data_IF_516328295985
#
_entry.id   IF_516328295985
#
_cell.length_a   1.000
_cell.length_b   1.000
_cell.length_c   1.000
_cell.angle_alpha   90.00
_cell.angle_beta   90.00
_cell.angle_gamma   90.00
#
_symmetry.space_group_name_H-M   'P 1'
#
loop_
_entity.id
_entity.type
_entity.pdbx_description
1 polymer ?
#
# COMPACT_ATOMS: atom_id res chain seq x y z
N UNK A 1 39.14 18.69 -16.71
CA UNK A 1 39.02 17.39 -17.23
C UNK A 1 39.17 17.33 -18.67
N UNK A 2 39.71 16.80 -19.51
CA UNK A 2 40.23 16.92 -20.45
C UNK A 2 39.14 16.30 -21.28
N UNK A 3 38.69 17.22 -22.76
CA UNK A 3 37.73 16.90 -23.18
C UNK A 3 37.83 15.66 -24.02
N UNK A 4 36.36 14.97 -24.04
CA UNK A 4 36.53 13.26 -24.74
C UNK A 4 37.47 13.49 -26.05
N UNK A 5 36.93 14.43 -26.42
CA UNK A 5 38.08 14.72 -28.19
C UNK A 5 38.87 15.00 -28.16
N UNK A 6 39.87 15.25 -27.07
CA UNK A 6 41.31 15.18 -26.65
C UNK A 6 41.76 13.76 -26.22
N UNK A 7 40.90 13.20 -25.62
CA UNK A 7 40.86 11.78 -25.29
C UNK A 7 40.99 10.82 -26.84
N UNK A 8 40.05 11.20 -27.60
CA UNK A 8 39.82 10.37 -29.07
C UNK A 8 41.03 10.73 -29.11
N UNK A 9 41.45 11.91 -29.60
CA UNK A 9 42.92 12.21 -30.39
C UNK A 9 44.03 11.80 -30.14
N UNK A 10 44.08 11.83 -28.62
CA UNK A 10 45.01 11.17 -28.12
C UNK A 10 45.31 9.41 -28.24
N UNK A 11 44.29 8.73 -27.89
CA UNK A 11 43.97 7.51 -28.64
C UNK A 11 44.31 6.72 -29.88
N UNK A 12 43.87 8.14 -30.91
CA UNK A 12 44.30 7.84 -32.37
C UNK A 12 45.71 8.24 -32.70
N UNK A 13 46.66 9.19 -31.83
CA UNK A 13 47.67 9.72 -32.02
C UNK A 13 48.57 8.31 -31.62
N UNK A 14 48.35 8.28 -30.25
CA UNK A 14 48.88 7.29 -29.80
C UNK A 14 49.16 5.34 -30.50
N UNK A 15 48.17 4.57 -30.96
CA UNK A 15 47.69 4.16 -32.07
C UNK A 15 49.09 4.14 -33.32
N UNK A 16 49.16 4.93 -33.60
CA UNK A 16 49.92 6.07 -34.81
C UNK A 16 51.33 5.24 -34.37
N UNK A 17 51.30 5.73 -33.13
CA UNK A 17 53.10 5.83 -32.59
C UNK A 17 53.08 4.31 -32.55
N UNK A 18 52.52 3.48 -31.54
CA UNK A 18 52.58 1.80 -30.91
C UNK A 18 51.24 1.27 -31.37
N UNK A 19 51.59 0.57 -32.05
CA UNK A 19 50.70 -0.60 -33.16
C UNK A 19 50.42 -1.78 -32.25
N UNK A 20 51.62 -2.02 -31.43
CA UNK A 20 50.92 -3.01 -30.84
C UNK A 20 50.73 -2.87 -29.11
N UNK A 21 50.32 -1.93 -29.24
CA UNK A 21 49.98 -1.51 -27.51
C UNK A 21 48.65 -1.47 -27.45
N UNK A 22 47.35 -2.08 -28.78
CA UNK A 22 46.31 -1.72 -28.64
C UNK A 22 45.69 -2.64 -27.43
N UNK A 23 45.74 -3.74 -26.88
CA UNK A 23 45.01 -4.54 -25.72
C UNK A 23 45.03 -3.54 -24.19
N UNK A 24 46.12 -3.13 -23.92
CA UNK A 24 46.78 -1.88 -23.09
C UNK A 24 45.80 -0.73 -23.22
N UNK A 25 45.71 -0.33 -24.32
CA UNK A 25 44.77 1.07 -24.30
C UNK A 25 42.84 0.12 -24.52
N UNK A 26 42.90 -0.76 -24.70
CA UNK A 26 41.76 -1.21 -24.12
C UNK A 26 41.43 -1.30 -22.62
N UNK A 27 42.18 -1.88 -22.15
CA UNK A 27 42.12 -1.79 -20.58
C UNK A 27 42.03 -0.56 -20.14
N UNK A 28 42.41 0.23 -20.41
CA UNK A 28 42.77 2.12 -19.94
C UNK A 28 41.13 2.33 -20.04
N UNK A 29 40.78 2.27 -21.34
CA UNK A 29 39.12 2.39 -22.14
C UNK A 29 38.48 2.38 -20.79
N UNK A 30 38.31 1.22 -20.58
CA UNK A 30 37.57 0.21 -19.70
C UNK A 30 37.49 0.81 -18.67
N UNK A 31 38.72 1.08 -17.66
CA UNK A 31 39.22 1.40 -16.64
C UNK A 31 38.70 3.46 -16.41
N UNK A 32 38.73 3.95 -17.57
CA UNK A 32 38.44 5.15 -17.67
C UNK A 32 36.47 5.50 -17.68
N UNK A 33 36.34 4.51 -18.42
CA UNK A 33 34.57 4.05 -18.43
C UNK A 33 34.08 4.02 -16.97
N UNK A 34 34.73 2.81 -16.53
CA UNK A 34 34.43 2.28 -15.57
C UNK A 34 34.05 3.51 -14.16
N UNK A 35 35.45 4.42 -14.12
CA UNK A 35 35.53 5.25 -13.00
C UNK A 35 34.48 6.27 -13.34
N UNK A 36 33.70 6.90 -14.56
CA UNK A 36 33.08 7.77 -14.55
C UNK A 36 31.59 7.15 -14.55
N UNK A 37 31.22 5.72 -14.77
CA UNK A 37 30.51 4.89 -14.82
C UNK A 37 29.68 5.21 -12.55
N UNK A 38 31.13 4.70 -12.01
CA UNK A 38 30.85 4.79 -10.51
C UNK A 38 30.99 6.09 -9.82
N UNK A 39 31.10 7.21 -11.16
CA UNK A 39 30.58 8.87 -10.60
C UNK A 39 29.13 9.07 -10.45
N UNK A 40 28.48 8.70 -11.54
CA UNK A 40 27.15 8.38 -11.72
C UNK A 40 26.40 7.93 -10.64
N UNK A 41 26.77 6.43 -10.20
CA UNK A 41 26.73 5.61 -9.22
C UNK A 41 26.53 6.37 -7.72
N UNK A 42 28.08 6.74 -7.62
CA UNK A 42 27.74 7.80 -6.23
C UNK A 42 26.58 8.69 -6.36
N UNK A 43 26.63 9.66 -7.73
CA UNK A 43 25.36 10.63 -7.69
C UNK A 43 23.99 9.86 -7.72
N UNK A 44 23.93 8.74 -7.86
CA UNK A 44 22.32 8.08 -7.53
C UNK A 44 22.16 8.02 -5.93
N UNK A 45 23.03 7.46 -5.10
CA UNK A 45 22.76 7.94 -3.40
C UNK A 45 22.65 9.11 -3.28
N UNK A 46 22.48 10.40 -3.50
CA UNK A 46 22.13 11.63 -3.32
C UNK A 46 20.86 11.82 -3.44
N UNK A 47 20.23 11.27 -4.78
CA UNK A 47 18.89 11.46 -5.34
C UNK A 47 18.82 12.29 -6.10
N UNK A 48 18.93 12.28 -7.64
CA UNK A 48 19.35 13.11 -8.48
C UNK A 48 17.72 12.82 -9.86
N UNK A 49 17.30 13.90 -10.12
CA UNK A 49 16.35 13.60 -11.22
C UNK A 49 16.75 13.63 -12.42
N UNK A 50 15.26 12.02 -13.12
CA UNK A 50 15.28 11.59 -14.12
C UNK A 50 16.42 12.67 -15.35
N UNK A 51 16.10 13.84 -15.48
CA UNK A 51 16.54 14.40 -16.26
C UNK A 51 18.05 15.09 -16.23
N UNK A 52 18.48 15.06 -15.40
CA UNK A 52 19.97 14.96 -15.18
C UNK A 52 20.93 13.73 -15.20
N UNK A 53 20.09 12.68 -14.38
CA UNK A 53 20.74 11.06 -15.12
C UNK A 53 20.47 10.81 -16.66
N UNK A 54 19.64 11.53 -17.25
CA UNK A 54 19.59 11.15 -18.50
C UNK A 54 20.40 11.89 -19.30
N UNK A 55 21.20 13.33 -19.08
CA UNK A 55 22.05 14.19 -19.43
C UNK A 55 23.35 14.02 -19.18
N UNK A 56 23.63 13.36 -18.11
CA UNK A 56 25.23 12.15 -17.46
C UNK A 56 25.05 10.50 -18.71
N UNK A 57 23.89 10.22 -18.87
CA UNK A 57 24.22 8.87 -19.38
C UNK A 57 23.64 9.24 -21.01
N UNK A 58 23.52 10.06 -21.62
CA UNK A 58 24.08 10.79 -22.61
C UNK A 58 25.13 11.30 -23.50
N UNK A 59 25.66 11.86 -22.33
CA UNK A 59 27.01 12.07 -22.73
C UNK A 59 28.02 10.99 -22.31
N UNK A 60 28.03 9.96 -21.59
CA UNK A 60 28.51 8.87 -21.38
C UNK A 60 28.77 7.91 -22.48
N UNK A 61 27.19 8.20 -23.62
CA UNK A 61 26.78 7.69 -24.81
C UNK A 61 27.56 7.67 -26.25
N UNK A 62 27.14 9.09 -25.64
CA UNK A 62 28.34 10.06 -27.18
C UNK A 62 29.96 9.72 -27.09
N UNK A 63 30.16 9.50 -25.58
CA UNK A 63 31.87 9.30 -25.10
C UNK A 63 32.39 8.28 -25.89
N UNK A 64 31.14 7.23 -25.68
CA UNK A 64 31.62 5.71 -25.70
C UNK A 64 31.53 5.65 -26.97
N UNK A 65 30.76 6.11 -28.37
CA UNK A 65 30.86 5.67 -29.39
C UNK A 65 31.75 6.46 -30.12
N UNK A 66 32.07 7.83 -29.74
CA UNK A 66 32.87 8.42 -30.10
C UNK A 66 35.31 7.57 -29.84
N UNK A 67 34.77 6.92 -29.12
CA UNK A 67 36.25 6.09 -28.85
C UNK A 67 36.21 4.83 -28.85
N UNK A 68 34.96 4.11 -29.29
CA UNK A 68 34.84 3.03 -30.38
C UNK A 68 35.23 3.26 -31.90
N UNK A 69 35.21 4.43 -32.96
CA UNK A 69 35.33 4.83 -33.74
C UNK A 69 36.71 4.75 -33.78
N UNK A 70 37.56 4.67 -32.85
CA UNK A 70 39.29 4.63 -33.22
C UNK A 70 39.72 3.30 -32.26
N UNK A 71 38.74 2.73 -31.46
CA UNK A 71 39.20 1.05 -30.46
C UNK A 71 38.03 0.55 -30.84
N UNK A 72 37.32 0.26 -31.96
CA UNK A 72 36.02 -1.37 -31.81
C UNK A 72 36.30 -1.99 -31.43
N UNK A 73 37.84 -2.98 -31.13
CA UNK A 73 37.71 -4.02 -30.45
C UNK A 73 37.39 -4.18 -28.91
N UNK A 74 37.78 -3.01 -28.75
CA UNK A 74 37.05 -2.30 -26.77
C UNK A 74 35.40 -2.63 -26.82
N UNK A 75 34.38 -2.76 -27.46
CA UNK A 75 33.11 -2.67 -27.71
C UNK A 75 32.16 -1.80 -26.48
N UNK A 76 33.52 -0.75 -26.52
CA UNK A 76 32.56 0.21 -25.88
C UNK A 76 31.11 0.06 -25.96
N UNK A 77 30.19 0.56 -26.70
CA UNK A 77 28.88 0.62 -26.61
C UNK A 77 28.31 -0.69 -26.04
N UNK A 78 28.74 -1.91 -26.14
CA UNK A 78 28.21 -3.15 -25.42
C UNK A 78 28.33 -2.57 -24.08
N UNK A 79 29.55 -2.39 -23.52
CA UNK A 79 30.23 -2.03 -21.95
C UNK A 79 29.12 -1.27 -21.50
N UNK A 80 28.61 -0.30 -22.10
CA UNK A 80 27.98 1.32 -21.87
C UNK A 80 26.31 0.40 -21.67
N UNK A 81 25.70 0.04 -22.99
CA UNK A 81 24.36 -0.47 -22.67
C UNK A 81 24.37 -1.35 -21.36
N UNK A 82 25.38 -2.24 -20.99
CA UNK A 82 25.20 -3.37 -19.75
C UNK A 82 25.53 -2.29 -18.43
N UNK A 83 26.23 -1.24 -18.40
CA UNK A 83 26.41 -0.53 -17.26
C UNK A 83 25.44 0.52 -16.77
N UNK A 84 24.69 0.36 -18.52
CA UNK A 84 23.62 1.74 -18.31
C UNK A 84 22.43 1.24 -17.83
N UNK A 85 21.94 -0.03 -18.20
CA UNK A 85 21.00 -1.04 -17.79
C UNK A 85 21.03 -1.32 -16.59
N UNK A 86 22.47 -1.45 -15.89
CA UNK A 86 22.21 -1.76 -14.39
C UNK A 86 21.76 -0.21 -13.69
N UNK A 87 22.76 0.64 -14.02
CA UNK A 87 21.97 2.16 -13.33
C UNK A 87 21.05 2.70 -13.43
N UNK A 88 20.09 2.32 -14.55
CA UNK A 88 18.63 2.74 -14.19
C UNK A 88 17.86 1.85 -13.49
N UNK A 89 18.13 0.49 -13.42
CA UNK A 89 17.44 -0.46 -12.74
C UNK A 89 17.33 -0.04 -11.02
N UNK A 90 19.18 0.43 -10.90
CA UNK A 90 19.17 0.84 -9.84
C UNK A 90 18.78 2.30 -9.10
N UNK A 91 18.23 2.75 -10.09
CA UNK A 91 17.61 4.36 -10.35
C UNK A 91 16.28 4.21 -9.45
N UNK A 92 15.40 3.43 -10.57
CA UNK A 92 13.93 2.77 -10.34
C UNK A 92 13.86 2.69 -8.73
N UNK A 93 14.42 1.58 -8.66
CA UNK A 93 14.64 0.50 -7.16
C UNK A 93 14.81 1.87 -5.78
N UNK A 94 15.77 2.59 -6.21
CA UNK A 94 15.92 3.65 -5.39
C UNK A 94 14.58 4.99 -4.92
N UNK A 95 14.20 5.07 -6.41
CA UNK A 95 13.30 6.22 -6.31
C UNK A 95 12.13 5.72 -5.51
N UNK A 96 11.79 4.24 -5.60
CA UNK A 96 10.14 3.12 -4.63
C UNK A 96 10.86 3.62 -3.29
N UNK A 97 12.00 2.80 -3.35
CA UNK A 97 12.98 3.07 -1.39
C UNK A 97 12.52 4.55 -0.94
N UNK A 98 12.74 5.54 -1.81
CA UNK A 98 12.44 6.81 -1.16
C UNK A 98 10.90 7.21 -0.79
N UNK A 99 10.09 6.79 -1.77
CA UNK A 99 9.07 6.72 -1.81
C UNK A 99 8.32 6.26 -0.68
N UNK A 100 8.83 5.00 -0.11
CA UNK A 100 8.04 4.41 0.72
C UNK A 100 9.03 4.91 1.98
N UNK A 101 10.01 5.21 2.21
CA UNK A 101 10.49 5.63 3.56
C UNK A 101 9.73 7.74 3.89
N UNK A 102 9.35 7.91 2.74
CA UNK A 102 8.51 9.33 2.54
C UNK A 102 7.14 8.84 3.35
N UNK A 103 6.68 8.10 3.26
CA UNK A 103 5.24 7.21 3.40
C UNK A 103 5.81 7.43 4.60
N UNK A 104 6.14 6.66 5.25
CA UNK A 104 6.81 5.86 6.50
C UNK A 104 6.97 7.17 7.42
N UNK A 105 7.68 7.82 7.00
CA UNK A 105 8.08 9.62 8.19
C UNK A 105 6.61 10.00 8.07
N UNK A 106 6.27 10.10 7.07
CA UNK A 106 4.45 10.83 7.42
C UNK A 106 3.31 9.76 8.75
N UNK A 107 3.74 8.37 8.19
CA UNK A 107 2.79 7.86 9.30
C UNK A 107 2.88 7.94 10.81
N UNK A 108 4.82 7.96 10.99
CA UNK A 108 5.49 7.54 12.33
C UNK A 108 5.58 8.92 12.97
N UNK A 109 5.53 10.22 11.87
CA UNK A 109 5.79 11.37 12.73
C UNK A 109 4.45 11.99 13.44
N UNK A 110 2.94 11.34 13.04
CA UNK A 110 2.08 11.50 13.34
C UNK A 110 1.39 10.32 14.95
N UNK A 111 1.85 9.34 14.94
CA UNK A 111 2.35 8.18 16.09
C UNK A 111 2.45 8.84 17.43
N UNK A 112 3.50 9.69 17.62
CA UNK A 112 4.50 10.37 18.52
C UNK A 112 3.97 11.26 19.29
N UNK A 113 2.94 12.66 18.48
CA UNK A 113 1.95 13.02 19.36
C UNK A 113 1.89 12.88 20.41
N UNK A 114 1.92 12.36 21.77
CA UNK A 114 1.39 12.40 22.80
C UNK A 114 0.41 13.45 23.71
N UNK A 115 0.27 14.58 22.81
CA UNK A 115 -1.01 15.50 23.18
C UNK A 115 -2.32 15.41 22.83
N UNK A 116 -3.46 15.17 23.36
CA UNK A 116 -4.84 15.16 23.25
C UNK A 116 -4.96 15.82 21.80
N UNK A 117 -5.27 14.59 20.98
CA UNK A 117 -4.89 15.16 19.46
C UNK A 117 -6.76 15.61 19.27
N UNK A 118 -6.16 16.61 18.87
CA UNK A 118 -7.86 17.69 18.29
C UNK A 118 -8.27 17.01 17.41
N UNK A 119 -9.62 17.03 17.37
CA UNK A 119 -10.12 16.17 15.84
C UNK A 119 -9.91 16.29 14.51
N UNK A 120 -9.08 18.04 14.72
CA UNK A 120 -8.76 18.42 13.09
C UNK A 120 -7.23 18.27 12.75
N UNK A 121 -6.22 17.19 14.08
CA UNK A 121 -5.20 17.29 13.46
C UNK A 121 -5.06 15.90 12.77
N UNK A 122 -5.67 14.69 13.96
CA UNK A 122 -6.17 13.41 13.06
C UNK A 122 -6.35 13.35 11.26
N UNK A 123 -7.56 13.92 11.19
CA UNK A 123 -7.93 14.33 9.66
C UNK A 123 -6.73 14.46 9.11
N UNK A 124 -6.31 15.83 9.35
CA UNK A 124 -5.26 16.30 8.63
C UNK A 124 -3.93 15.67 7.88
N UNK A 125 -3.63 15.11 9.19
CA UNK A 125 -2.79 13.96 9.43
C UNK A 125 -2.91 12.78 8.67
N UNK A 126 -3.77 12.17 8.41
CA UNK A 126 -4.87 11.25 7.17
C UNK A 126 -4.99 11.61 6.06
N UNK A 127 -5.49 12.85 5.62
CA UNK A 127 -5.86 13.62 4.29
C UNK A 127 -4.23 13.80 3.68
N UNK A 128 -3.10 14.50 4.13
CA UNK A 128 -1.70 14.50 4.26
C UNK A 128 -0.95 12.43 4.16
N UNK A 129 -1.49 11.88 4.43
CA UNK A 129 -0.81 10.53 3.95
C UNK A 129 -1.72 10.39 3.13
N UNK A 130 -2.66 10.09 2.62
CA UNK A 130 -3.72 9.80 1.12
C UNK A 130 -2.56 10.48 -0.16
N UNK A 131 -2.46 11.78 0.18
CA UNK A 131 -2.09 12.85 -0.74
C UNK A 131 -0.56 12.66 -0.87
N UNK A 132 -0.20 11.99 -0.03
CA UNK A 132 1.46 11.32 -0.18
C UNK A 132 1.55 10.19 -0.60
N UNK A 133 0.96 9.17 -0.30
CA UNK A 133 0.69 8.04 -1.35
C UNK A 133 0.53 8.41 -2.84
N UNK A 134 -0.55 8.93 -3.11
CA UNK A 134 -1.27 8.94 -4.54
C UNK A 134 -0.48 9.98 -5.06
N UNK A 135 0.17 10.86 -4.96
CA UNK A 135 1.10 11.96 -5.73
C UNK A 135 2.08 11.86 -6.11
N UNK A 136 3.03 10.59 -4.57
CA UNK A 136 4.25 10.06 -4.88
C UNK A 136 4.25 9.17 -5.83
N UNK A 137 3.23 8.09 -5.95
CA UNK A 137 2.91 7.43 -6.82
C UNK A 137 3.04 7.90 -8.64
N UNK A 138 2.62 8.87 -8.60
CA UNK A 138 2.07 9.80 -10.06
C UNK A 138 3.16 10.52 -10.23
N UNK A 139 4.09 11.34 -9.19
CA UNK A 139 5.49 11.92 -9.20
C UNK A 139 6.66 10.55 -9.91
N UNK A 140 6.29 9.80 -9.34
CA UNK A 140 7.09 8.65 -9.94
C UNK A 140 6.82 8.27 -11.26
N UNK A 141 5.84 8.24 -11.72
CA UNK A 141 5.31 8.01 -13.03
C UNK A 141 6.14 8.90 -14.22
N UNK A 142 5.93 10.11 -13.41
CA UNK A 142 6.34 11.46 -14.40
C UNK A 142 7.22 11.31 -14.85
N UNK A 143 8.20 11.32 -13.61
CA UNK A 143 9.97 10.88 -13.55
C UNK A 143 10.24 9.73 -14.49
N UNK A 144 9.49 8.16 -14.17
CA UNK A 144 9.63 7.45 -15.17
C UNK A 144 9.75 7.63 -16.99
N UNK A 145 7.98 8.27 -17.13
CA UNK A 145 8.04 8.68 -18.46
C UNK A 145 9.16 9.54 -18.57
N UNK A 146 9.71 10.74 -18.34
CA UNK A 146 10.84 11.14 -18.57
C UNK A 146 11.76 10.31 -18.94
N UNK A 147 12.22 9.29 -18.48
CA UNK A 147 13.42 8.70 -18.31
C UNK A 147 13.25 7.60 -19.89
N UNK A 148 11.94 7.17 -20.14
CA UNK A 148 11.63 6.53 -21.40
C UNK A 148 11.47 7.15 -22.68
N UNK A 149 11.02 8.60 -22.55
CA UNK A 149 10.74 9.69 -23.59
C UNK A 149 12.20 10.14 -23.74
N UNK A 150 13.65 9.72 -23.20
CA UNK A 150 14.98 9.77 -23.42
C UNK A 150 15.20 9.65 -24.65
N UNK A 151 15.34 10.44 -25.58
CA UNK A 151 15.59 9.82 -27.72
C UNK A 151 17.02 9.49 -27.51
N UNK A 152 17.89 8.84 -26.84
CA UNK A 152 19.29 7.97 -26.82
C UNK A 152 18.90 6.53 -27.49
N UNK A 153 20.16 6.18 -28.83
CA UNK A 153 19.53 4.54 -29.29
C UNK A 153 20.18 4.24 -27.88
N UNK A 154 20.63 4.13 -27.34
CA UNK A 154 20.62 3.19 -25.87
C UNK A 154 19.19 2.85 -25.08
N UNK A 155 18.79 3.75 -24.99
CA UNK A 155 17.09 4.31 -24.15
C UNK A 155 15.88 3.43 -24.67
N UNK A 156 16.28 3.60 -26.14
CA UNK A 156 15.35 2.80 -27.46
C UNK A 156 16.03 1.17 -27.03
N UNK A 157 16.75 1.27 -27.01
CA UNK A 157 17.00 -0.58 -26.75
C UNK A 157 16.73 -0.88 -25.56
N UNK A 158 16.70 -0.10 -24.46
CA UNK A 158 16.56 -0.20 -23.17
C UNK A 158 15.13 -0.20 -22.56
N UNK A 159 13.68 0.18 -23.22
CA UNK A 159 12.55 0.37 -23.69
C UNK A 159 12.04 -0.49 -22.98
N UNK A 160 11.79 -1.38 -23.53
CA UNK A 160 10.94 -2.41 -23.11
C UNK A 160 11.63 -3.14 -21.67
N UNK A 161 12.75 -3.33 -21.50
CA UNK A 161 13.39 -3.60 -20.01
C UNK A 161 13.12 -2.72 -19.06
N UNK A 162 13.11 -1.37 -18.93
CA UNK A 162 12.52 0.18 -18.67
C UNK A 162 10.96 -0.28 -17.77
N UNK A 163 10.20 -0.63 -18.73
CA UNK A 163 8.82 -0.81 -18.69
C UNK A 163 8.35 -2.29 -18.11
N UNK A 164 9.14 -2.84 -18.14
CA UNK A 164 9.21 -4.16 -17.60
C UNK A 164 9.43 -3.99 -15.67
N UNK A 165 10.77 -3.22 -15.24
CA UNK A 165 11.38 -2.66 -14.37
C UNK A 165 10.26 -1.74 -13.36
N UNK A 166 9.75 -0.90 -13.90
CA UNK A 166 8.73 -0.19 -13.69
C UNK A 166 7.39 -0.72 -13.42
N UNK A 167 7.06 -1.69 -14.27
CA UNK A 167 5.70 -2.71 -13.26
C UNK A 167 5.76 -3.42 -12.32
N UNK A 168 7.19 -4.12 -12.45
CA UNK A 168 7.70 -4.85 -11.10
C UNK A 168 7.61 -4.23 -10.33
N UNK A 169 8.44 -2.81 -10.26
CA UNK A 169 8.65 -1.97 -8.73
C UNK A 169 7.45 -1.33 -8.42
N UNK A 170 6.37 -1.36 -9.14
CA UNK A 170 5.06 -0.76 -8.28
C UNK A 170 4.13 -2.13 -8.05
N UNK A 171 4.87 -3.07 -8.43
CA UNK A 171 4.32 -4.47 -7.40
C UNK A 171 4.73 -4.75 -6.52
N UNK A 172 6.02 -4.34 -6.53
CA UNK A 172 6.89 -4.92 -4.99
C UNK A 172 6.90 -3.79 -4.10
N UNK A 173 6.42 -2.83 -4.95
CA UNK A 173 6.42 -1.51 -3.76
C UNK A 173 5.49 -1.60 -2.90
N UNK A 174 4.23 -1.80 -3.50
CA UNK A 174 2.71 -2.32 -3.07
C UNK A 174 2.75 -3.46 -1.74
N UNK A 175 3.41 -4.32 -2.32
CA UNK A 175 4.08 -5.58 -1.26
C UNK A 175 4.69 -4.90 0.06
N UNK A 176 5.44 -4.37 -0.67
CA UNK A 176 6.96 -4.14 0.42
C UNK A 176 5.86 -2.76 1.61
N UNK A 177 5.09 -2.15 1.16
CA UNK A 177 4.33 -1.18 1.47
C UNK A 177 3.28 -1.51 2.91
N UNK A 178 2.37 -2.69 2.11
CA UNK A 178 1.39 -3.58 3.02
C UNK A 178 2.24 -4.06 4.25
N UNK A 179 3.74 -4.67 3.97
CA UNK A 179 4.80 -5.41 5.36
C UNK A 179 4.73 -4.39 6.00
N UNK A 180 4.97 -3.07 5.34
CA UNK A 180 5.17 -2.24 6.34
C UNK A 180 4.21 -1.41 7.31
N UNK A 181 3.11 -1.37 7.10
CA UNK A 181 1.79 -1.65 7.65
C UNK A 181 1.55 -2.54 8.55
N UNK A 182 1.88 -4.08 8.41
CA UNK A 182 2.18 -5.13 9.59
C UNK A 182 2.75 -4.61 10.69
N UNK A 183 3.68 -3.89 10.01
CA UNK A 183 4.95 -4.08 11.31
C UNK A 183 4.65 -2.97 11.91
N UNK A 184 4.18 -1.61 11.15
CA UNK A 184 3.41 -0.55 11.98
C UNK A 184 2.12 -0.74 13.18
N UNK A 185 1.49 -1.46 12.62
CA UNK A 185 0.30 -2.49 13.61
C UNK A 185 0.66 -2.81 14.67
N UNK A 186 1.96 -2.88 14.91
CA UNK A 186 2.55 -4.07 15.69
C UNK A 186 2.18 -5.77 15.73
N UNK A 187 1.61 -6.14 14.52
CA UNK A 187 1.60 -7.36 14.43
C UNK A 187 2.60 -7.75 12.98
N UNK A 188 3.81 -8.14 14.05
CA UNK A 188 5.20 -8.62 13.40
C UNK A 188 4.73 -10.42 13.26
N UNK A 189 4.35 -10.63 12.01
CA UNK A 189 4.44 -12.33 12.00
C UNK A 189 5.80 -12.60 11.62
N UNK A 190 6.30 -12.85 13.22
CA UNK A 190 7.20 -14.16 13.19
C UNK A 190 7.56 -15.23 12.55
N UNK A 191 8.24 -15.46 11.81
CA UNK A 191 8.70 -16.49 11.16
C UNK A 191 9.26 -17.07 12.45
N UNK A 192 9.41 -17.87 13.08
CA UNK A 192 9.93 -19.30 14.05
C UNK A 192 9.21 -19.51 15.17
N UNK A 193 8.78 -20.88 15.47
CA UNK A 193 8.42 -22.10 15.99
C UNK A 193 8.86 -21.57 17.89
N UNK A 194 7.92 -22.20 18.38
CA UNK A 194 8.01 -22.49 19.68
C UNK A 194 8.91 -22.08 20.93
N UNK A 195 8.54 -21.24 21.46
CA UNK A 195 8.41 -21.44 22.86
C UNK A 195 7.39 -20.80 24.27
N UNK A 196 7.29 -21.48 24.64
CA UNK A 196 6.22 -21.20 26.01
C UNK A 196 5.99 -20.27 26.84
N UNK A 197 5.07 -19.53 27.57
CA UNK A 197 4.89 -18.88 28.71
C UNK A 197 5.51 -17.81 29.00
N UNK A 198 4.54 -16.97 29.45
CA UNK A 198 3.96 -15.83 30.10
C UNK A 198 4.87 -14.19 29.66
N UNK A 199 3.91 -13.93 28.77
CA UNK A 199 4.32 -12.08 28.95
C UNK A 199 2.99 -11.14 28.52
N UNK A 200 1.72 -11.47 28.59
CA UNK A 200 0.72 -10.45 28.39
C UNK A 200 1.13 -9.39 28.71
N UNK A 201 2.07 -8.67 28.74
CA UNK A 201 2.38 -6.96 28.96
C UNK A 201 2.59 -6.06 28.05
N UNK A 202 2.56 -6.54 26.57
CA UNK A 202 3.09 -5.78 25.96
C UNK A 202 1.84 -5.12 24.49
N UNK A 203 0.40 -5.11 25.16
CA UNK A 203 -0.44 -4.26 24.50
C UNK A 203 -0.36 -2.92 24.07
N UNK A 204 0.68 -2.20 25.15
CA UNK A 204 0.30 -0.83 25.13
C UNK A 204 1.21 0.48 24.21
N UNK A 205 1.76 -0.20 23.13
CA UNK A 205 2.65 0.62 22.27
C UNK A 205 2.26 0.99 20.89
N UNK A 206 0.84 0.55 20.66
CA UNK A 206 0.57 1.05 19.25
C UNK A 206 -0.83 2.02 19.57
N UNK A 207 -0.90 3.04 18.80
CA UNK A 207 -2.20 4.22 19.09
C UNK A 207 -3.06 3.15 18.10
N UNK A 208 -4.08 3.03 19.26
CA UNK A 208 -5.09 2.24 18.16
C UNK A 208 -5.48 2.82 17.28
N UNK A 209 -5.35 4.62 17.36
CA UNK A 209 -6.12 5.58 15.95
C UNK A 209 -5.45 5.29 14.97
N UNK A 210 -4.16 4.49 15.29
CA UNK A 210 -3.17 4.56 14.06
C UNK A 210 -3.47 3.34 13.20
N UNK A 211 -4.15 2.02 13.96
CA UNK A 211 -4.64 0.60 13.00
C UNK A 211 -5.76 0.83 12.31
N UNK A 212 -6.60 2.19 12.56
CA UNK A 212 -7.48 2.72 11.99
C UNK A 212 -7.30 3.64 10.99
N UNK A 213 -6.44 4.53 11.03
CA UNK A 213 -5.97 4.86 9.97
C UNK A 213 -5.06 4.17 8.65
N UNK A 214 -4.73 3.34 9.07
CA UNK A 214 -3.85 2.34 8.52
C UNK A 214 -4.93 0.93 7.21
N UNK A 215 -6.44 1.26 8.23
CA UNK A 215 -7.29 0.25 7.90
C UNK A 215 -7.94 0.99 6.21
N UNK A 216 -8.19 2.63 6.58
CA UNK A 216 -8.77 3.58 5.83
C UNK A 216 -7.67 3.53 4.67
N UNK A 217 -6.67 3.64 4.77
CA UNK A 217 -5.49 4.12 3.94
C UNK A 217 -5.77 2.94 2.95
N UNK A 218 -5.42 1.56 3.12
CA UNK A 218 -5.77 0.53 2.58
C UNK A 218 -6.87 0.43 1.83
N UNK A 219 -8.15 1.04 2.52
CA UNK A 219 -9.01 1.14 1.46
C UNK A 219 -8.99 2.92 0.51
N UNK A 220 -8.19 3.62 0.60
CA UNK A 220 -7.96 4.23 -0.53
C UNK A 220 -7.04 4.10 -1.21
N UNK A 221 -6.10 3.19 -1.11
CA UNK A 221 -4.93 2.85 -2.07
C UNK A 221 -5.98 1.52 -3.07
N UNK A 222 -6.58 1.05 -2.40
CA UNK A 222 -7.65 0.10 -3.19
C UNK A 222 -8.68 0.90 -4.32
N UNK A 223 -9.09 1.85 -4.10
CA UNK A 223 -10.29 2.50 -4.35
C UNK A 223 -9.75 3.86 -5.11
N UNK A 224 -8.14 4.08 -5.31
CA UNK A 224 -7.70 5.58 -5.64
C UNK A 224 -7.46 5.43 -6.44
N UNK A 225 -5.62 4.97 -5.33
CA UNK A 225 -4.19 5.18 -6.01
C UNK A 225 -4.35 4.27 -7.15
N UNK A 226 -4.52 2.66 -6.89
CA UNK A 226 -4.49 1.68 -7.45
C UNK A 226 -5.01 1.83 -9.06
N UNK A 227 -5.83 2.02 -9.18
CA UNK A 227 -7.14 2.62 -9.95
C UNK A 227 -6.15 4.03 -10.98
N UNK A 228 -5.94 4.77 -10.81
CA UNK A 228 -5.24 5.94 -11.25
C UNK A 228 -3.80 5.07 -11.86
N UNK A 229 -2.94 4.39 -10.85
CA UNK A 229 -1.70 4.01 -10.93
C UNK A 229 -1.79 2.88 -12.68
N UNK A 230 -2.67 2.14 -12.01
CA UNK A 230 -3.58 1.42 -13.52
C UNK A 230 -3.45 1.95 -15.04
N UNK A 231 -4.10 2.69 -14.71
CA UNK A 231 -4.42 4.00 -15.78
C UNK A 231 -3.33 4.20 -16.44
N UNK A 232 -2.70 5.39 -15.62
CA UNK A 232 -1.51 6.26 -16.15
C UNK A 232 -0.16 5.30 -16.38
N UNK A 233 -0.08 3.66 -16.17
CA UNK A 233 0.55 2.78 -16.12
C UNK A 233 0.28 1.96 -17.74
N UNK A 234 -0.82 1.88 -18.12
CA UNK A 234 -1.91 1.46 -19.00
C UNK A 234 -1.17 2.58 -20.56
N UNK A 235 -1.58 3.92 -20.33
CA UNK A 235 -0.92 4.99 -20.67
C UNK A 235 0.41 4.92 -21.63
N UNK A 236 1.28 5.26 -20.78
CA UNK A 236 2.72 5.02 -20.50
C UNK A 236 3.69 4.40 -20.96
N UNK A 237 3.44 2.75 -20.24
CA UNK A 237 4.02 1.93 -20.08
C UNK A 237 3.70 0.75 -20.63
N UNK A 238 2.99 1.00 -21.74
CA UNK A 238 1.85 -0.39 -22.32
C UNK A 238 2.71 -1.00 -23.56
N UNK A 239 3.32 -1.98 -23.60
CA UNK A 239 4.11 -2.78 -24.41
C UNK A 239 5.12 -3.90 -24.05
N UNK A 240 4.97 -4.37 -22.13
CA UNK A 240 6.49 -4.97 -22.01
C UNK A 240 5.89 -6.65 -22.60
N UNK A 241 6.75 -6.76 -23.53
CA UNK A 241 7.00 -8.15 -23.94
C UNK A 241 8.10 -8.78 -24.25
N UNK A 242 9.18 -8.34 -23.67
CA UNK A 242 10.63 -8.66 -23.90
C UNK A 242 11.10 -9.84 -22.58
N UNK A 243 9.84 -10.31 -21.95
CA UNK A 243 9.80 -11.11 -20.95
C UNK A 243 10.38 -12.42 -21.29
N UNK A 244 11.87 -12.66 -21.23
CA UNK A 244 12.72 -13.91 -20.89
C UNK A 244 12.13 -14.44 -19.22
N UNK A 245 11.79 -15.55 -18.87
CA UNK A 245 11.37 -16.11 -17.74
C UNK A 245 12.66 -15.71 -16.40
N UNK A 246 13.69 -14.94 -16.75
CA UNK A 246 13.93 -14.36 -15.75
C UNK A 246 13.83 -13.28 -14.76
N UNK A 247 12.76 -12.20 -15.10
CA UNK A 247 12.51 -10.94 -14.41
C UNK A 247 11.23 -11.37 -13.60
N UNK A 248 10.67 -10.37 -12.99
CA UNK A 248 9.64 -10.71 -11.58
C UNK A 248 8.63 -10.43 -12.33
N UNK A 249 7.35 -10.66 -11.59
CA UNK A 249 5.85 -10.71 -12.05
C UNK A 249 5.52 -9.33 -12.44
N UNK A 250 4.71 -9.30 -13.19
CA UNK A 250 4.52 -7.53 -13.50
C UNK A 250 3.51 -7.23 -12.65
N UNK A 251 3.58 -5.81 -12.77
CA UNK A 251 2.02 -5.27 -11.82
C UNK A 251 0.56 -5.97 -12.19
N UNK A 252 0.07 -6.27 -11.26
CA UNK A 252 -1.16 -7.23 -11.04
C UNK A 252 -2.36 -6.28 -9.83
N UNK A 253 -2.84 -5.69 -10.70
CA UNK A 253 -3.58 -4.23 -10.06
C UNK A 253 -4.71 -5.20 -9.18
N UNK A 254 -5.27 -6.68 -9.78
CA UNK A 254 -6.14 -7.20 -9.00
C UNK A 254 -5.53 -8.02 -7.52
N UNK A 255 -4.75 -8.44 -7.86
CA UNK A 255 -3.51 -9.27 -6.63
C UNK A 255 -3.47 -7.88 -5.45
N UNK A 256 -2.82 -6.89 -6.13
CA UNK A 256 -2.60 -5.72 -5.31
C UNK A 256 -3.72 -5.14 -4.69
N UNK A 257 -5.37 -5.16 -5.25
CA UNK A 257 -6.27 -4.46 -4.36
C UNK A 257 -6.77 -5.64 -3.62
N UNK A 258 -6.69 -6.96 -3.86
CA UNK A 258 -7.15 -8.16 -2.84
C UNK A 258 -6.48 -8.30 -1.62
N UNK A 259 -4.67 -8.15 -1.70
CA UNK A 259 -4.41 -7.46 -0.70
C UNK A 259 -4.30 -6.48 0.13
N UNK A 260 -4.48 -5.18 -0.24
CA UNK A 260 -5.10 -3.85 0.68
C UNK A 260 -6.57 -4.27 0.84
N UNK A 261 -7.44 -4.75 0.06
CA UNK A 261 -8.46 -5.31 0.82
C UNK A 261 -8.60 -5.83 2.04
N UNK A 262 -7.67 -7.55 2.05
CA UNK A 262 -7.34 -8.38 3.38
C UNK A 262 -6.90 -7.85 4.44
N UNK A 263 -5.69 -6.89 4.08
CA UNK A 263 -5.25 -6.37 5.00
C UNK A 263 -6.16 -5.27 5.80
N UNK A 264 -6.59 -4.27 4.97
CA UNK A 264 -7.83 -3.38 5.31
C UNK A 264 -8.77 -4.06 6.23
N UNK A 265 -9.35 -5.11 5.82
CA UNK A 265 -10.02 -5.79 6.98
C UNK A 265 -9.39 -6.60 8.06
N UNK A 266 -8.14 -7.18 7.81
CA UNK A 266 -7.05 -7.27 9.30
C UNK A 266 -7.10 -6.52 10.33
N UNK A 267 -6.84 -5.07 9.93
CA UNK A 267 -6.24 -3.80 10.53
C UNK A 267 -7.88 -3.04 11.21
N UNK A 268 -8.96 -3.13 10.70
CA UNK A 268 -10.26 -2.86 10.88
C UNK A 268 -10.79 -3.81 12.11
N UNK A 269 -10.41 -5.05 11.75
CA UNK A 269 -10.55 -6.29 12.99
C UNK A 269 -9.71 -5.70 14.13
N UNK A 270 -8.63 -5.29 14.31
CA UNK A 270 -7.50 -5.81 15.10
C UNK A 270 -7.96 -4.01 15.81
N UNK A 271 -8.19 -3.36 15.16
CA UNK A 271 -8.59 -2.11 15.92
C UNK A 271 -10.18 -2.68 16.98
N UNK A 272 -11.09 -2.95 16.35
CA UNK A 272 -12.16 -3.60 17.07
C UNK A 272 -11.85 -4.86 18.24
N UNK A 273 -10.82 -5.15 18.18
CA UNK A 273 -10.65 -5.95 19.17
C UNK A 273 -9.62 -5.35 19.73
N UNK A 274 -9.03 -4.84 19.77
CA UNK A 274 -8.35 -3.85 20.62
C UNK A 274 -9.21 -2.85 21.43
N UNK A 275 -10.49 -2.62 21.08
CA UNK A 275 -11.40 -1.49 21.68
C UNK A 275 -12.56 -2.68 22.37
N UNK A 276 -12.64 -3.12 22.12
CA UNK A 276 -13.43 -4.72 22.81
C UNK A 276 -12.63 -5.63 23.71
N UNK A 277 -11.23 -5.37 23.54
CA UNK A 277 -10.92 -5.76 24.98
C UNK A 277 -10.99 -5.13 26.32
N UNK A 278 -10.91 -3.48 25.71
CA UNK A 278 -10.71 -2.69 26.29
C UNK A 278 -11.98 -2.31 27.19
N UNK A 279 -13.01 -2.83 26.69
CA UNK A 279 -14.48 -2.27 27.07
C UNK A 279 -14.65 -3.42 27.77
N UNK A 280 -14.23 -4.57 27.43
CA UNK A 280 -14.48 -6.17 28.00
C UNK A 280 -14.10 -5.92 29.78
N UNK A 281 -12.55 -5.40 29.61
CA UNK A 281 -11.60 -5.22 31.06
C UNK A 281 -12.50 -3.91 31.49
N UNK A 282 -13.00 -2.99 31.31
CA UNK A 282 -14.14 -2.20 32.08
C UNK A 282 -15.16 -2.64 32.59
N UNK A 283 -15.97 -3.68 32.07
CA UNK A 283 -17.06 -4.49 32.43
C UNK A 283 -16.62 -5.58 33.41
N UNK A 284 -15.75 -6.07 33.03
CA UNK A 284 -15.26 -7.24 34.09
C UNK A 284 -15.04 -6.72 35.58
N UNK A 285 -14.10 -5.66 35.38
CA UNK A 285 -13.72 -4.74 37.08
C UNK A 285 -14.91 -4.56 37.53
N UNK A 286 -16.29 -4.15 37.14
CA UNK A 286 -17.05 -4.12 37.98
C UNK A 286 -18.08 -4.85 38.09
N UNK A 287 -18.11 -6.05 37.05
CA UNK A 287 -19.22 -7.04 37.63
C UNK A 287 -18.29 -8.51 38.94
N UNK A 288 -16.73 -8.50 38.40
CA UNK A 288 -16.43 -9.32 39.68
C UNK A 288 -16.22 -8.66 40.56
N UNK A 289 -17.04 -7.83 41.10
CA UNK A 289 -16.80 -6.81 42.59
C UNK A 289 -17.61 -8.13 43.80
N UNK A 290 -17.13 -8.96 44.54
CA UNK A 290 -18.03 -10.12 44.78
C UNK A 290 -19.06 -9.63 45.98
N UNK A 291 -19.51 -8.39 46.25
CA UNK A 291 -20.11 -8.22 47.72
C UNK A 291 -21.69 -7.41 47.30
N UNK A 292 -22.28 -7.70 46.32
CA UNK A 292 -23.49 -6.99 45.83
C UNK A 292 -25.09 -6.92 47.24
N UNK A 293 -24.30 -8.10 47.84
CA UNK A 293 -25.41 -8.03 49.00
C UNK A 293 -24.92 -6.53 50.06
N UNK A 294 -23.84 -6.38 50.46
CA UNK A 294 -23.59 -5.50 51.12
C UNK A 294 -23.19 -3.82 51.47
N UNK A 295 -23.60 -3.72 50.27
CA UNK A 295 -23.32 -2.13 49.82
C UNK A 295 -24.29 -1.14 49.45
N UNK A 296 -24.54 -0.22 49.99
CA UNK A 296 -25.90 0.84 49.58
C UNK A 296 -26.05 1.26 48.07
N UNK A 297 -27.11 0.92 47.95
CA UNK A 297 -27.42 1.40 46.12
C UNK A 297 -26.47 2.15 45.39
N UNK A 298 -25.83 1.82 44.42
CA UNK A 298 -24.46 2.17 43.90
C UNK A 298 -25.05 3.22 42.85
N UNK A 299 -24.95 4.27 43.85
CA UNK A 299 -24.13 5.80 43.22
C UNK A 299 -23.27 5.96 42.05
N UNK A 300 -22.54 4.70 41.93
CA UNK A 300 -21.67 4.35 41.01
C UNK A 300 -22.14 3.88 39.59
N UNK A 301 -22.96 3.76 40.02
CA UNK A 301 -23.60 3.03 38.38
C UNK A 301 -23.77 4.36 37.33
N UNK A 302 -24.11 4.95 37.46
CA UNK A 302 -23.93 6.49 36.84
C UNK A 302 -22.71 6.69 36.10
N UNK A 303 -21.64 6.79 37.54
CA UNK A 303 -20.38 6.99 37.23
C UNK A 303 -19.46 6.13 35.84
N UNK A 304 -19.82 4.71 36.58
CA UNK A 304 -19.60 3.69 35.42
C UNK A 304 -20.12 3.53 34.17
N UNK A 305 -21.60 4.22 33.91
CA UNK A 305 -21.76 4.31 32.75
C UNK A 305 -21.39 5.79 31.88
N UNK A 306 -21.22 6.80 32.79
CA UNK A 306 -20.86 7.72 32.13
C UNK A 306 -19.16 7.29 31.24
N UNK A 307 -18.67 6.83 32.53
CA UNK A 307 -16.93 6.50 31.81
C UNK A 307 -17.15 5.05 30.49
N UNK A 308 -18.27 4.20 30.58
CA UNK A 308 -18.78 3.46 29.73
C UNK A 308 -19.06 4.15 28.45
N UNK A 309 -19.84 5.36 28.23
CA UNK A 309 -20.58 5.83 27.50
C UNK A 309 -19.32 6.98 26.62
N UNK A 310 -18.65 7.49 27.79
CA UNK A 310 -17.34 7.77 26.97
C UNK A 310 -16.06 7.40 26.37
N UNK A 311 -16.08 5.88 26.53
CA UNK A 311 -15.33 5.06 25.71
C UNK A 311 -15.60 4.91 24.18
N UNK A 312 -17.63 4.27 24.46
CA UNK A 312 -17.84 4.66 23.12
C UNK A 312 -18.25 5.70 22.48
N UNK A 313 -18.44 7.17 23.03
CA UNK A 313 -18.35 8.28 22.38
C UNK A 313 -16.97 8.58 21.90
N UNK A 314 -15.79 8.23 22.12
CA UNK A 314 -14.58 8.26 22.08
C UNK A 314 -14.37 7.07 20.31
N UNK A 315 -14.67 6.06 21.08
CA UNK A 315 -14.84 5.31 19.61
C UNK A 315 -15.30 5.84 18.13
N UNK A 316 -16.94 6.53 18.49
CA UNK A 316 -17.60 6.94 17.91
C UNK A 316 -16.94 8.23 17.05
N UNK A 317 -16.08 9.49 17.91
CA UNK A 317 -15.50 10.28 17.34
C UNK A 317 -14.53 10.06 16.38
N UNK A 318 -13.55 8.95 16.88
CA UNK A 318 -12.63 8.27 16.03
C UNK A 318 -12.57 7.90 14.47
N UNK A 319 -13.88 6.74 14.76
CA UNK A 319 -14.33 6.53 13.68
C UNK A 319 -15.36 7.23 12.71
N UNK A 320 -15.79 8.15 12.70
CA UNK A 320 -16.45 9.06 12.61
C UNK A 320 -15.48 10.56 11.49
N UNK A 321 -14.00 10.35 12.34
CA UNK A 321 -12.91 11.65 11.97
C UNK A 321 -12.50 10.43 10.66
N UNK A 322 -12.09 9.20 11.13
CA UNK A 322 -10.98 8.79 9.76
C UNK A 322 -12.07 7.98 8.61
N UNK A 323 -13.23 7.36 9.05
CA UNK A 323 -13.78 6.88 8.02
C UNK A 323 -15.32 7.86 7.66
N UNK A 324 -15.19 8.76 7.41
CA UNK A 324 -16.59 9.51 7.06
C UNK A 324 -17.31 9.57 6.09
N UNK A 325 -17.29 8.09 5.79
CA UNK A 325 -18.13 7.25 5.11
C UNK A 325 -19.28 6.03 5.24
N UNK A 326 -18.64 5.39 6.60
CA UNK A 326 -19.27 3.88 6.73
C UNK A 326 -20.58 3.95 7.07
N UNK A 327 -21.92 5.17 7.23
CA UNK A 327 -22.58 5.46 7.26
C UNK A 327 -23.21 5.01 5.78
N UNK A 328 -23.03 3.66 5.65
CA UNK A 328 -24.08 3.23 4.77
C UNK A 328 -25.50 3.17 5.36
N UNK A 329 -26.35 3.82 5.06
CA UNK A 329 -27.49 4.40 5.21
C UNK A 329 -27.87 2.57 4.45
N UNK A 330 -28.40 1.48 5.11
CA UNK A 330 -29.25 0.34 4.63
C UNK A 330 -30.35 0.62 3.58
N UNK A 331 -29.76 0.66 2.53
CA UNK A 331 -31.35 1.30 1.32
C UNK A 331 -31.77 -0.05 1.55
N UNK A 332 -32.65 -0.45 2.63
CA UNK A 332 -33.97 -0.86 1.41
C UNK A 332 -34.48 -0.83 0.22
N UNK A 333 -33.86 -2.38 -0.29
CA UNK A 333 -34.44 -2.51 -1.55
C UNK A 333 -35.85 -2.55 -1.24
N UNK A 334 -36.52 -1.11 -1.09
CA UNK A 334 -37.78 -0.94 -1.70
C UNK A 334 -38.19 -1.56 -3.10
N UNK A 335 -38.53 -3.34 -2.99
CA UNK A 335 -38.81 -4.01 -4.28
C UNK A 335 -40.20 -3.66 -4.34
N UNK A 336 -40.15 -2.96 -5.47
CA UNK A 336 -41.71 -2.07 -6.18
C UNK A 336 -42.22 -3.70 -7.01
N UNK A 337 -43.54 -3.87 -6.11
CA UNK A 337 -43.72 -5.09 -6.15
C UNK A 337 -44.24 -5.55 -7.93
N UNK A 338 -43.43 -6.69 -8.10
CA UNK A 338 -43.50 -7.61 -9.72
C UNK A 338 -44.46 -8.69 -9.08
N UNK A 339 -45.51 -8.49 -9.16
CA UNK A 339 -47.10 -9.41 -8.99
C UNK A 339 -47.07 -9.34 -10.30
N UNK A 340 -46.78 -10.79 -11.01
CA UNK A 340 -47.07 -11.46 -12.06
C UNK A 340 -46.82 -12.95 -12.26
N UNK A 341 -47.81 -13.28 -11.10
CA UNK A 341 -47.62 -15.23 -11.27
C UNK A 341 -48.56 -15.70 -12.05
N UNK A 342 -48.56 -16.70 -13.13
CA UNK A 342 -49.21 -17.53 -13.75
C UNK A 342 -49.27 -18.90 -13.06
N UNK A 343 -50.69 -18.60 -12.68
CA UNK A 343 -51.51 -20.08 -13.32
C UNK A 343 -52.91 -20.10 -11.48
N UNK A 344 -54.12 -20.29 -12.54
CA UNK A 344 -55.15 -21.18 -12.10
C UNK A 344 -55.88 -20.84 -10.76
N UNK A 345 -56.78 -20.42 -10.92
CA UNK A 345 -58.22 -20.81 -10.57
C UNK A 345 -58.81 -21.86 -9.41
N UNK A 346 -60.16 -21.46 -9.20
CA UNK A 346 -59.79 -21.82 -7.39
C UNK A 346 -61.12 -23.03 -7.27
N UNK A 347 -61.15 -23.53 -6.26
CA UNK A 347 -62.64 -23.99 -5.83
C UNK A 347 -62.53 -24.71 -4.16
N UNK A 348 -62.71 -23.82 -3.02
CA UNK A 348 -63.89 -24.60 -2.20
C UNK A 348 -63.66 -24.41 -0.71
N UNK A 349 -64.58 -23.91 -0.28
CA UNK A 349 -65.27 -23.32 1.50
C UNK A 349 -65.43 -25.05 1.82
N UNK A 350 -65.12 -24.92 3.26
CA UNK A 350 -65.89 -25.36 4.57
C UNK A 350 -65.28 -24.46 5.73
N UNK A 351 -65.30 -24.00 6.34
CA UNK A 351 -66.15 -23.95 7.69
C UNK A 351 -65.43 -24.24 9.11
N UNK A 352 -65.46 -23.97 9.96
CA UNK A 352 -65.72 -24.10 10.78
C UNK A 352 -64.57 -24.13 12.05
N UNK A 353 -64.23 -23.45 13.22
CA UNK A 353 -64.26 -22.90 14.77
C UNK A 353 -63.22 -22.41 15.41
N UNK A 354 -63.38 -21.45 16.49
CA UNK A 354 -62.81 -21.34 17.69
C UNK A 354 -61.72 -20.81 18.22
N UNK A 355 -61.60 -19.42 18.31
CA UNK A 355 -61.10 -18.90 19.52
C UNK A 355 -60.14 -19.40 19.99
N UNK A 356 -58.72 -18.44 20.17
CA UNK A 356 -57.66 -18.89 20.95
C UNK A 356 -57.19 -17.68 21.12
N UNK A 357 -56.97 -16.23 21.83
CA UNK A 357 -56.85 -14.93 21.62
C UNK A 357 -55.77 -15.04 22.52
N UNK A 358 -54.74 -15.96 23.01
CA UNK A 358 -53.53 -16.01 23.99
C UNK A 358 -52.37 -17.11 23.14
N UNK A 359 -52.39 -17.39 22.12
CA UNK A 359 -51.29 -17.82 20.93
C UNK A 359 -50.57 -17.00 20.49
N UNK A 360 -51.35 -15.30 20.10
CA UNK A 360 -50.88 -14.82 19.04
C UNK A 360 -49.53 -13.37 19.96
N UNK A 361 -49.68 -13.48 21.18
CA UNK A 361 -48.54 -13.10 21.87
C UNK A 361 -47.21 -13.55 22.10
N UNK A 362 -47.11 -14.92 22.12
CA UNK A 362 -46.26 -16.13 22.67
C UNK A 362 -45.51 -15.92 20.95
N UNK A 363 -46.10 -16.10 20.01
CA UNK A 363 -45.88 -16.16 18.44
C UNK A 363 -45.10 -14.54 18.06
N UNK A 364 -46.12 -13.55 18.63
CA UNK A 364 -44.93 -12.36 18.68
C UNK A 364 -43.62 -12.22 19.50
N UNK A 365 -43.63 -12.33 20.72
CA UNK A 365 -42.26 -12.40 21.49
C UNK A 365 -41.36 -13.56 20.79
N UNK A 366 -42.06 -14.56 20.25
CA UNK A 366 -40.73 -15.85 19.48
C UNK A 366 -40.55 -15.28 18.36
N UNK A 367 -40.92 -14.61 17.53
CA UNK A 367 -40.68 -14.19 16.17
C UNK A 367 -39.69 -12.54 16.59
N UNK A 368 -39.97 -11.80 17.56
CA UNK A 368 -39.39 -10.53 18.17
C UNK A 368 -37.86 -11.52 18.55
N UNK A 369 -38.17 -12.31 19.30
CA UNK A 369 -36.79 -13.13 19.77
C UNK A 369 -36.03 -13.84 18.21
N UNK A 370 -36.69 -14.62 18.01
CA UNK A 370 -35.85 -14.90 17.00
C UNK A 370 -35.55 -13.72 15.62
N UNK A 371 -35.91 -12.93 15.48
CA UNK A 371 -35.77 -11.88 14.58
C UNK A 371 -34.45 -11.06 15.66
N UNK A 372 -34.46 -10.93 16.91
CA UNK A 372 -32.91 -10.36 17.86
C UNK A 372 -32.22 -11.47 17.23
N UNK A 373 -32.44 -12.61 17.40
CA UNK A 373 -31.39 -13.71 17.54
C UNK A 373 -31.19 -13.87 15.76
N UNK A 374 -31.76 -13.69 14.63
CA UNK A 374 -31.42 -13.30 13.42
C UNK A 374 -30.51 -12.26 13.31
N UNK A 375 -31.12 -11.28 14.01
CA UNK A 375 -30.16 -10.03 13.62
C UNK A 375 -29.15 -9.73 14.54
N UNK A 376 -29.25 -10.68 15.83
CA UNK A 376 -27.71 -10.79 16.46
C UNK A 376 -26.72 -11.53 15.65
N UNK A 377 -27.05 -12.91 15.30
CA UNK A 377 -26.57 -13.59 14.22
C UNK A 377 -26.01 -12.76 13.22
N UNK A 378 -26.82 -11.95 12.67
CA UNK A 378 -26.20 -11.24 11.51
C UNK A 378 -25.15 -10.20 12.05
N UNK A 379 -25.04 -9.72 12.93
CA UNK A 379 -24.32 -9.04 13.54
C UNK A 379 -22.90 -9.98 14.08
N UNK A 380 -22.77 -10.88 13.70
CA UNK A 380 -21.62 -11.66 13.97
C UNK A 380 -21.32 -12.57 12.95
N UNK A 381 -21.77 -12.51 12.10
CA UNK A 381 -21.57 -12.60 10.34
C UNK A 381 -20.57 -12.06 9.94
N UNK A 382 -19.38 -12.40 9.33
CA UNK A 382 -18.59 -11.70 9.12
C UNK A 382 -18.53 -10.33 7.91
N UNK A 383 -17.79 -9.33 8.84
CA UNK A 383 -18.08 -8.35 8.03
C UNK A 383 -17.23 -8.22 6.80
N UNK A 384 -17.96 -8.16 5.63
CA UNK A 384 -17.06 -8.56 4.64
C UNK A 384 -17.30 -6.73 4.29
N UNK A 385 -15.92 -6.08 3.22
CA UNK A 385 -15.96 -5.13 2.70
C UNK A 385 -16.98 -5.40 1.19
N UNK A 386 -18.37 -5.14 1.87
CA UNK A 386 -18.96 -4.51 0.50
C UNK A 386 -19.30 -3.19 0.28
N UNK A 387 -18.42 -3.34 -0.87
CA UNK A 387 -18.78 -2.31 -2.05
C UNK A 387 -19.21 -0.83 -1.86
#
# INVERSE_FOLDING_TARGET
QASVGDISKTFRAYLIIFPDSESRLIELAHALFTNRYETVRGALKERIPSTDLLAMLRGLWEDATAIDEVISEAALPAFSLETTRDIIKQHIATAFLHLQNEISDVLVTHSTSNEKLEESQLQTAMEKSKIKVSQGCIDLLQEFRHLIDGNTELLVKLKDLIIDWVQEGFQDFFQKLDGHFHLLSGRSTGFSQESSTVDFVQIDKVPTVLVLMLAQLCVFIEQTTIPKVTEDLADSFSGGGARSSEYGPPFVPGEICRLYRSSGEKFLQHYINIKTQKISKLLNKRFSTPVWLKHKEPREVNMFVDLLLLEFNGVVSEVKQILPGLIRRHRHSDSTGSTTSSRSNPMREDMLNRSNTNRSRSQFLENHLAKLFEQKMEIFTKLEYTQ
#
